data_IF_723615768669
#
_entry.id   IF_723615768669
#
_cell.length_a   1.000
_cell.length_b   1.000
_cell.length_c   1.000
_cell.angle_alpha   90.00
_cell.angle_beta   90.00
_cell.angle_gamma   90.00
#
_symmetry.space_group_name_H-M   'P 1'
#
loop_
_entity.id
_entity.type
_entity.pdbx_description
1 polymer ?
#
# COMPACT_ATOMS: atom_id res chain seq x y z
N UNK A 1 -11.21 -6.75 -13.91
CA UNK A 1 -10.26 -6.75 -13.09
C UNK A 1 -9.48 -5.67 -12.62
N UNK A 2 -9.45 -4.49 -13.36
CA UNK A 2 -8.87 -3.64 -12.96
C UNK A 2 -9.38 -2.79 -12.18
N UNK A 3 -10.49 -2.84 -11.78
CA UNK A 3 -11.36 -1.61 -10.27
C UNK A 3 -10.89 -2.58 -9.48
N UNK A 4 -10.76 -3.62 -9.04
CA UNK A 4 -10.14 -4.39 -7.83
C UNK A 4 -8.76 -4.27 -7.58
N UNK A 5 -7.90 -4.17 -8.80
CA UNK A 5 -6.65 -3.85 -8.69
C UNK A 5 -6.50 -2.02 -7.90
N UNK A 6 -7.24 -1.46 -8.17
CA UNK A 6 -7.51 -0.27 -7.59
C UNK A 6 -7.88 0.18 -6.20
N UNK A 7 -9.02 -0.72 -6.21
CA UNK A 7 -9.38 -0.97 -4.78
C UNK A 7 -8.11 -1.45 -3.77
N UNK A 8 -7.45 -2.55 -3.81
CA UNK A 8 -6.16 -2.93 -3.51
C UNK A 8 -5.19 -1.65 -2.86
N UNK A 9 -5.11 -0.72 -4.27
CA UNK A 9 -4.21 0.67 -3.93
C UNK A 9 -4.65 1.33 -2.84
N UNK A 10 -6.34 1.52 -2.66
CA UNK A 10 -6.90 2.57 -1.98
C UNK A 10 -5.98 1.70 -0.57
N UNK A 11 -6.88 0.63 -0.83
CA UNK A 11 -6.21 0.10 1.13
C UNK A 11 -4.93 0.12 1.48
N UNK A 12 -4.33 0.05 0.66
CA UNK A 12 -2.61 0.70 1.15
C UNK A 12 -2.34 2.19 1.32
N UNK A 13 -3.19 3.31 0.28
CA UNK A 13 -3.00 4.07 0.85
C UNK A 13 -4.27 4.90 2.12
N UNK A 14 -4.70 3.92 2.25
CA UNK A 14 -5.54 4.15 3.79
C UNK A 14 -4.70 3.69 5.02
N UNK A 15 -4.23 2.43 4.93
CA UNK A 15 -3.23 2.04 5.45
C UNK A 15 -2.42 2.84 6.46
N UNK A 16 -1.86 3.36 4.99
CA UNK A 16 -0.30 4.27 4.98
C UNK A 16 -0.88 5.68 5.46
N UNK A 17 -2.41 6.11 5.63
CA UNK A 17 -2.23 7.61 6.39
C UNK A 17 -3.18 7.01 7.44
N UNK A 18 -3.86 5.91 8.35
CA UNK A 18 -3.70 5.44 9.47
C UNK A 18 -2.52 5.57 10.40
N UNK A 19 -1.46 4.79 9.56
CA UNK A 19 -0.09 4.52 10.03
C UNK A 19 0.49 5.67 10.57
N UNK A 20 0.57 7.01 9.23
CA UNK A 20 1.04 7.98 9.68
C UNK A 20 -0.07 9.11 10.99
N UNK A 21 -0.94 8.84 11.08
CA UNK A 21 -1.46 9.48 12.09
C UNK A 21 -1.35 9.19 13.29
N UNK A 22 -1.73 7.38 13.52
CA UNK A 22 -1.02 7.19 14.84
C UNK A 22 0.24 6.85 15.10
N UNK A 23 1.40 7.31 14.16
CA UNK A 23 2.61 7.10 14.71
C UNK A 23 3.16 5.21 14.08
N UNK A 24 2.21 4.57 14.40
CA UNK A 24 2.38 2.62 13.85
C UNK A 24 2.17 2.28 12.62
N UNK A 25 3.08 2.07 12.04
CA UNK A 25 2.58 0.92 11.04
C UNK A 25 2.95 -0.36 10.82
N UNK A 26 1.78 -1.14 10.88
CA UNK A 26 1.77 -2.31 11.10
C UNK A 26 2.10 -3.32 9.48
N UNK A 27 3.29 -4.08 9.40
CA UNK A 27 4.35 -3.87 8.82
C UNK A 27 4.36 -5.78 8.89
N UNK A 28 4.11 -6.64 8.75
CA UNK A 28 4.50 -8.55 8.29
C UNK A 28 3.89 -9.06 7.60
N UNK A 29 4.56 -10.22 7.22
CA UNK A 29 3.67 -11.56 6.72
C UNK A 29 2.80 -11.71 7.19
N UNK A 30 2.28 -12.04 7.81
CA UNK A 30 0.60 -12.10 8.67
C UNK A 30 -0.19 -11.34 8.50
N UNK A 31 -0.13 -10.44 7.65
CA UNK A 31 -1.27 -9.66 7.40
C UNK A 31 -1.53 -8.95 9.24
N UNK A 32 -0.84 -7.73 8.91
CA UNK A 32 -0.52 -6.32 9.91
C UNK A 32 -0.18 -6.81 11.46
N UNK A 33 0.23 -8.49 11.57
CA UNK A 33 0.15 -8.73 13.40
C UNK A 33 2.02 -9.03 13.95
N UNK A 34 2.76 -8.99 12.93
CA UNK A 34 4.25 -9.64 13.28
C UNK A 34 5.52 -8.42 14.09
N UNK A 35 4.78 -7.12 12.65
CA UNK A 35 6.11 -6.15 13.15
C UNK A 35 5.42 -4.84 13.02
N UNK A 36 5.60 -3.78 13.97
CA UNK A 36 4.61 -2.79 14.52
C UNK A 36 5.96 -1.92 14.50
N UNK A 37 6.38 -0.73 13.09
CA UNK A 37 7.85 0.14 13.25
C UNK A 37 6.59 1.65 14.13
N UNK A 38 6.92 1.63 15.03
CA UNK A 38 6.91 2.99 15.53
C UNK A 38 7.67 4.65 15.27
N UNK A 39 6.73 5.19 14.94
CA UNK A 39 7.79 6.67 14.47
C UNK A 39 8.99 6.84 15.73
N UNK A 40 8.77 6.50 16.66
CA UNK A 40 9.68 7.01 17.93
C UNK A 40 10.50 5.91 18.24
N UNK A 41 10.43 4.82 18.25
CA UNK A 41 11.40 3.90 18.33
C UNK A 41 12.09 3.18 17.06
N UNK A 42 11.62 3.51 16.38
CA UNK A 42 12.49 2.91 15.29
C UNK A 42 11.83 3.96 13.69
N UNK A 43 12.57 5.30 13.98
CA UNK A 43 12.22 6.35 12.89
C UNK A 43 12.37 5.43 11.17
N UNK A 44 13.38 5.11 11.00
CA UNK A 44 13.91 4.47 9.85
C UNK A 44 13.03 3.80 9.31
N UNK A 45 12.67 2.86 9.61
CA UNK A 45 11.71 1.32 9.79
C UNK A 45 9.91 2.03 9.51
N UNK A 46 9.36 2.80 10.40
CA UNK A 46 8.73 3.54 9.88
C UNK A 46 8.31 4.51 8.75
N UNK A 47 9.41 5.14 8.94
CA UNK A 47 9.13 6.12 7.52
C UNK A 47 9.23 5.02 5.81
N UNK A 48 10.08 3.80 5.93
CA UNK A 48 10.54 3.33 4.89
C UNK A 48 9.11 2.74 4.77
N UNK A 49 8.66 1.86 5.41
CA UNK A 49 7.18 0.97 5.21
C UNK A 49 6.45 2.22 4.92
N UNK A 50 6.04 3.41 5.24
CA UNK A 50 4.83 4.32 4.97
C UNK A 50 5.53 4.40 3.61
N UNK A 51 6.80 4.79 3.12
CA UNK A 51 6.90 5.15 1.81
C UNK A 51 6.49 3.78 0.67
N UNK A 52 6.68 3.25 1.19
CA UNK A 52 6.24 1.36 0.28
C UNK A 52 5.44 1.42 0.57
N UNK A 53 3.99 1.62 1.78
CA UNK A 53 2.79 1.41 1.12
C UNK A 53 1.75 2.48 0.50
N UNK A 54 2.98 3.55 0.50
CA UNK A 54 2.30 5.01 -0.64
C UNK A 54 2.99 4.75 -2.36
N UNK A 55 3.83 4.31 -2.09
CA UNK A 55 4.55 4.28 -3.39
C UNK A 55 3.70 2.92 -3.94
N UNK A 56 3.39 1.91 -3.48
CA UNK A 56 2.58 1.08 -3.55
C UNK A 56 1.43 1.02 -3.89
N UNK A 57 0.55 1.69 -3.03
CA UNK A 57 -0.56 1.90 -3.15
C UNK A 57 -0.74 3.28 -4.47
N UNK A 58 -0.02 3.77 -4.68
CA UNK A 58 0.11 4.79 -5.82
C UNK A 58 0.11 4.31 -7.26
N UNK A 59 1.09 3.13 -7.07
CA UNK A 59 1.67 2.48 -8.40
C UNK A 59 0.64 1.94 -8.47
N UNK A 60 -0.23 1.09 -7.75
CA UNK A 60 -1.42 0.08 -7.96
C UNK A 60 -2.55 0.74 -8.91
N UNK A 61 -3.10 1.84 -8.20
CA UNK A 61 -3.97 2.38 -8.43
C UNK A 61 -3.67 3.21 -10.03
N UNK A 62 -2.26 3.69 -10.33
CA UNK A 62 -1.95 4.52 -11.58
C UNK A 62 -1.97 2.85 -12.63
N UNK A 63 -1.40 2.08 -11.97
CA UNK A 63 -1.53 0.89 -13.01
C UNK A 63 -2.70 0.57 -13.30
N UNK A 64 -4.08 -0.24 -12.49
CA UNK A 64 -5.55 0.06 -12.89
C UNK A 64 -6.31 1.15 -13.40
N UNK A 65 -5.50 2.38 -13.34
CA UNK A 65 -6.10 3.28 -14.10
C UNK A 65 -5.29 2.84 -15.69
N UNK A 66 -4.33 2.84 -16.09
CA UNK A 66 -3.52 2.75 -16.81
C UNK A 66 -4.40 1.38 -17.73
N UNK A 67 -4.93 0.29 -17.40
CA UNK A 67 -5.07 -1.18 -17.29
C UNK A 67 -6.90 -0.49 -17.77
N UNK A 68 -7.51 0.28 -17.27
CA UNK A 68 -9.22 0.73 -17.84
C UNK A 68 -9.07 1.54 -19.08
N UNK A 69 -7.92 2.32 -19.37
CA UNK A 69 -8.14 2.81 -20.76
C UNK A 69 -7.00 1.71 -21.25
N UNK A 70 -6.63 0.86 -21.33
CA UNK A 70 -6.35 0.28 -22.58
C UNK A 70 -4.94 0.19 -22.86
N UNK A 71 -3.61 1.03 -21.59
CA UNK A 71 -2.69 1.67 -22.20
C UNK A 71 -1.53 0.34 -21.47
N UNK A 72 -1.94 -0.46 -20.35
CA UNK A 72 -1.51 -1.42 -20.24
C UNK A 72 -2.61 -2.87 -19.96
N UNK A 73 -2.20 -4.12 -20.59
CA UNK A 73 -2.67 -5.29 -20.17
C UNK A 73 -3.04 -5.62 -18.62
N UNK A 74 -4.89 -6.09 -18.65
CA UNK A 74 -5.14 -5.95 -16.98
C UNK A 74 -4.11 -7.64 -16.55
N UNK A 75 -3.86 -7.20 -15.46
CA UNK A 75 -3.40 -8.69 -14.44
C UNK A 75 -4.37 -9.74 -14.60
N UNK A 76 -3.54 -11.07 -15.37
CA UNK A 76 -4.84 -12.29 -15.24
C UNK A 76 -4.82 -12.47 -14.17
N UNK A 77 -5.80 -12.94 -13.37
CA UNK A 77 -5.69 -13.57 -11.91
C UNK A 77 -6.83 -14.80 -12.85
N UNK A 78 -5.94 -15.89 -12.62
CA UNK A 78 -6.21 -17.42 -12.93
C UNK A 78 -6.68 -17.61 -11.98
#
# INVERSE_FOLDING_TARGET
MAALVMLFGVVFLVVAWRGHRSGELPAGSKGFQAYRPNRHENPIAFHFFLCFYVVTGVGTILYGLASLIGVVDPIPLR
#
